data_IF_925822136796
#
_entry.id   IF_925822136796
#
_cell.length_a   1.000
_cell.length_b   1.000
_cell.length_c   1.000
_cell.angle_alpha   90.00
_cell.angle_beta   90.00
_cell.angle_gamma   90.00
#
_symmetry.space_group_name_H-M   'P 1'
#
loop_
_entity.id
_entity.type
_entity.pdbx_description
1 polymer ?
#
# COMPACT_ATOMS: atom_id res chain seq x y z
N UNK A 1 20.27 -34.64 23.58
CA UNK A 1 20.28 -33.28 23.27
C UNK A 1 20.60 -32.50 22.01
N UNK A 2 21.31 -32.78 21.53
CA UNK A 2 21.63 -31.98 20.20
C UNK A 2 20.79 -31.84 18.89
N UNK A 3 20.28 -33.19 19.15
CA UNK A 3 19.21 -33.66 18.10
C UNK A 3 17.67 -32.83 18.00
N UNK A 4 17.70 -32.10 19.29
CA UNK A 4 15.99 -31.74 19.70
C UNK A 4 16.77 -30.63 19.29
N UNK A 5 17.71 -29.34 19.16
CA UNK A 5 18.03 -28.23 18.79
C UNK A 5 17.76 -27.94 17.22
N UNK A 6 18.27 -28.96 16.69
CA UNK A 6 18.44 -29.18 15.30
C UNK A 6 16.41 -29.14 14.73
N UNK A 7 15.87 -29.74 15.06
CA UNK A 7 14.19 -30.18 15.19
C UNK A 7 13.26 -28.95 15.30
N UNK A 8 14.20 -28.14 16.79
CA UNK A 8 13.44 -26.70 16.72
C UNK A 8 13.94 -25.83 15.61
N UNK A 9 14.97 -25.68 15.60
CA UNK A 9 15.57 -24.80 14.56
C UNK A 9 14.85 -24.61 13.14
N UNK A 10 14.63 -26.42 12.44
CA UNK A 10 13.85 -26.47 11.49
C UNK A 10 12.46 -25.91 11.40
N UNK A 11 12.11 -26.06 12.48
CA UNK A 11 10.36 -25.68 12.45
C UNK A 11 10.19 -24.42 12.79
N UNK A 12 11.10 -23.52 13.02
CA UNK A 12 11.12 -22.13 13.02
C UNK A 12 11.22 -21.16 11.60
N UNK A 13 12.38 -22.50 10.78
CA UNK A 13 12.50 -21.88 9.37
C UNK A 13 10.98 -22.22 8.75
N UNK A 14 10.78 -23.55 9.03
CA UNK A 14 9.47 -23.73 8.00
C UNK A 14 8.12 -22.56 8.34
N UNK A 15 8.14 -22.29 9.77
CA UNK A 15 7.23 -21.04 9.84
C UNK A 15 7.64 -19.76 9.17
N UNK A 16 8.96 -19.36 8.96
CA UNK A 16 9.08 -17.87 8.58
C UNK A 16 9.06 -18.37 7.02
N UNK A 17 9.21 -18.97 6.66
CA UNK A 17 9.00 -19.24 4.89
C UNK A 17 7.12 -19.38 4.82
N UNK A 18 6.47 -19.51 5.36
CA UNK A 18 5.02 -19.68 5.28
C UNK A 18 4.50 -17.98 5.54
N UNK A 19 4.91 -17.10 6.17
CA UNK A 19 4.88 -15.64 6.22
C UNK A 19 5.24 -15.27 4.86
N UNK A 20 6.25 -15.43 3.87
CA UNK A 20 7.10 -15.06 3.23
C UNK A 20 5.51 -14.70 2.02
N UNK A 21 4.67 -15.11 1.74
CA UNK A 21 3.40 -14.32 0.57
C UNK A 21 2.21 -14.11 1.84
N UNK A 22 2.17 -13.01 1.93
CA UNK A 22 1.01 -12.50 2.51
C UNK A 22 0.38 -11.20 1.78
N UNK A 23 -1.01 -10.34 2.26
CA UNK A 23 -1.77 -9.67 1.24
C UNK A 23 -0.28 -8.31 1.58
N UNK A 24 -0.28 -7.83 0.79
CA UNK A 24 0.01 -6.41 0.68
C UNK A 24 -1.08 -5.24 0.15
N UNK A 25 -0.68 -4.17 1.07
CA UNK A 25 -1.50 -2.84 0.75
C UNK A 25 -0.60 -1.59 1.18
N UNK A 26 -0.13 -1.25 0.03
CA UNK A 26 0.74 0.24 0.24
C UNK A 26 0.16 1.75 -0.05
N UNK A 27 0.58 2.62 0.05
CA UNK A 27 0.63 3.60 -0.61
C UNK A 27 1.78 4.17 -0.77
N UNK A 28 1.76 4.54 -2.23
CA UNK A 28 3.13 5.60 -2.69
C UNK A 28 2.66 6.97 -3.02
N UNK A 29 3.77 7.80 -3.10
CA UNK A 29 3.57 9.28 -3.36
C UNK A 29 4.75 9.37 -4.17
N UNK A 30 4.56 10.39 -5.28
CA UNK A 30 5.30 10.51 -6.66
C UNK A 30 6.68 11.60 -5.81
N UNK A 31 6.58 12.42 -4.95
CA UNK A 31 7.34 13.38 -4.45
C UNK A 31 7.12 13.20 -2.92
N UNK A 32 8.29 13.28 -2.08
CA UNK A 32 8.41 13.14 -0.54
C UNK A 32 8.38 15.17 -0.56
N UNK A 33 8.84 15.56 -1.13
CA UNK A 33 8.95 17.46 -1.15
C UNK A 33 8.19 17.98 -2.42
N UNK A 34 7.38 19.12 -2.26
CA UNK A 34 6.50 19.09 -3.32
C UNK A 34 6.14 20.59 -3.14
N UNK A 35 5.97 21.27 -3.89
CA UNK A 35 5.73 22.81 -4.46
C UNK A 35 4.15 23.21 -3.98
N UNK A 36 3.87 24.80 -3.71
CA UNK A 36 2.48 24.70 -3.27
C UNK A 36 1.82 24.64 -4.94
N UNK A 37 2.53 24.79 -5.64
CA UNK A 37 1.93 24.76 -7.64
C UNK A 37 1.95 23.78 -8.02
N UNK A 38 2.61 22.69 -7.50
CA UNK A 38 2.60 21.37 -7.77
C UNK A 38 1.94 19.86 -7.60
N UNK A 39 1.79 19.13 -8.42
CA UNK A 39 0.84 18.12 -7.80
C UNK A 39 2.07 16.71 -7.66
N UNK A 40 0.61 16.41 -6.78
CA UNK A 40 1.44 14.93 -6.34
C UNK A 40 0.54 13.76 -6.74
N UNK A 41 1.68 12.45 -7.22
CA UNK A 41 0.50 11.54 -7.14
C UNK A 41 0.69 10.48 -6.48
N UNK A 42 -0.94 9.77 -5.87
CA UNK A 42 -0.48 8.46 -4.46
C UNK A 42 -1.45 7.62 -5.55
N UNK A 43 -0.25 6.59 -5.31
CA UNK A 43 -1.33 5.52 -5.41
C UNK A 43 -1.07 4.32 -4.38
N UNK A 44 -2.33 3.88 -4.02
CA UNK A 44 -2.78 2.98 -3.15
C UNK A 44 -2.76 1.82 -4.05
N UNK A 45 -2.17 0.69 -3.39
CA UNK A 45 -1.92 -0.72 -4.44
C UNK A 45 -1.66 -1.44 -3.64
N UNK A 46 -2.66 -2.69 -3.87
CA UNK A 46 -3.06 -4.28 -3.39
C UNK A 46 -3.10 -5.24 -4.30
N UNK A 47 -2.17 -6.36 -3.61
CA UNK A 47 -1.90 -7.22 -4.27
C UNK A 47 -2.68 -8.68 -4.06
N UNK A 48 -4.04 -8.07 -4.00
CA UNK A 48 -5.24 -8.79 -4.23
C UNK A 48 -6.61 -8.15 -4.71
N UNK A 49 -7.41 -8.82 -4.84
CA UNK A 49 -8.34 -7.65 -5.33
C UNK A 49 -9.37 -7.58 -4.18
N UNK A 50 -9.21 -6.29 -3.48
CA UNK A 50 -10.06 -6.14 -2.42
C UNK A 50 -11.56 -5.16 -2.55
N UNK A 51 -12.35 -4.98 -1.86
CA UNK A 51 -13.50 -4.59 -1.53
C UNK A 51 -13.39 -3.26 -0.41
N UNK A 52 -14.51 -2.38 -1.12
CA UNK A 52 -14.91 -1.26 0.06
C UNK A 52 -13.77 -0.44 0.22
N UNK A 53 -12.57 -0.35 -0.93
CA UNK A 53 -11.55 0.82 -0.19
C UNK A 53 -12.13 2.30 0.06
N UNK A 54 -11.69 2.54 1.02
CA UNK A 54 -11.93 4.19 1.87
C UNK A 54 -10.55 4.56 1.67
N UNK A 55 -10.14 5.71 0.89
CA UNK A 55 -9.40 6.64 0.80
C UNK A 55 -9.23 7.87 2.41
N UNK A 56 -8.25 8.10 2.51
CA UNK A 56 -7.92 9.07 3.52
C UNK A 56 -8.60 10.67 3.45
N UNK A 57 -8.67 11.24 4.38
CA UNK A 57 -9.39 12.79 4.04
C UNK A 57 -8.86 13.16 3.13
N UNK A 58 -7.05 13.44 2.97
CA UNK A 58 -6.53 14.24 2.11
C UNK A 58 -6.46 15.82 3.03
N UNK A 59 -5.91 16.13 4.08
CA UNK A 59 -6.29 17.08 4.88
C UNK A 59 -4.60 17.82 4.91
N UNK A 60 -4.83 19.24 3.84
CA UNK A 60 -4.04 19.85 3.87
C UNK A 60 -3.82 19.59 1.90
N UNK A 61 -4.34 18.55 1.43
CA UNK A 61 -4.67 18.91 0.08
C UNK A 61 -5.62 19.10 -0.27
N UNK A 62 -6.31 19.26 -2.01
CA UNK A 62 -7.79 19.33 -2.87
C UNK A 62 -7.17 18.09 -3.88
N UNK A 63 -7.83 17.26 -4.14
CA UNK A 63 -8.26 16.39 -5.01
C UNK A 63 -8.70 16.58 -6.14
N UNK A 64 -7.84 16.71 -7.07
CA UNK A 64 -7.38 17.35 -8.47
C UNK A 64 -8.53 16.17 -9.19
N UNK A 65 -7.61 15.10 -9.32
CA UNK A 65 -8.27 13.95 -10.52
C UNK A 65 -8.04 12.70 -9.19
N UNK A 66 -9.12 11.54 -9.63
CA UNK A 66 -8.98 10.09 -9.12
C UNK A 66 -10.52 10.43 -8.17
N UNK A 67 -10.75 8.95 -7.87
CA UNK A 67 -9.47 7.77 -7.83
C UNK A 67 -9.96 7.38 -9.52
N UNK A 68 -8.59 6.71 -10.00
CA UNK A 68 -8.21 6.08 -11.13
C UNK A 68 -7.90 4.71 -10.84
N UNK A 69 -9.14 3.66 -11.23
CA UNK A 69 -8.65 2.07 -10.82
C UNK A 69 -7.87 2.02 -12.42
N UNK A 70 -6.77 1.08 -11.62
CA UNK A 70 -6.20 0.53 -13.04
C UNK A 70 -6.14 -1.16 -12.02
N UNK A 71 -6.03 -2.13 -12.77
CA UNK A 71 -6.16 -3.74 -12.31
C UNK A 71 -4.89 -4.28 -13.80
N UNK A 72 -3.91 -4.97 -12.91
CA UNK A 72 -2.65 -5.87 -13.55
C UNK A 72 -2.59 -7.33 -13.27
N UNK A 73 -3.02 -8.36 -14.07
CA UNK A 73 -3.36 -9.51 -13.89
C UNK A 73 -2.15 -10.08 -15.10
N UNK A 74 -1.13 -11.33 -14.53
CA UNK A 74 -0.41 -11.24 -15.27
C UNK A 74 0.24 -12.74 -15.03
N UNK A 75 0.58 -13.67 -15.50
CA UNK A 75 1.45 -15.23 -15.96
C UNK A 75 2.52 -15.21 -16.35
N UNK A 76 3.21 -15.73 -15.09
CA UNK A 76 5.18 -15.35 -15.41
C UNK A 76 5.26 -17.21 -14.66
N UNK A 77 5.98 -17.94 -15.62
CA UNK A 77 6.37 -19.01 -15.13
C UNK A 77 5.12 -19.92 -14.44
N UNK A 78 4.13 -19.80 -14.68
CA UNK A 78 2.64 -20.26 -13.90
C UNK A 78 2.66 -19.87 -12.84
N UNK A 79 2.74 -18.44 -12.61
CA UNK A 79 3.08 -17.78 -11.36
C UNK A 79 2.21 -16.53 -11.79
N UNK A 80 1.28 -16.50 -10.97
CA UNK A 80 0.05 -15.27 -10.97
C UNK A 80 0.27 -14.19 -10.49
N UNK A 81 0.38 -12.49 -10.93
CA UNK A 81 0.57 -11.96 -10.43
C UNK A 81 -0.36 -10.60 -10.50
N UNK A 82 -0.92 -10.48 -9.67
CA UNK A 82 -2.19 -9.53 -9.62
C UNK A 82 -1.96 -8.58 -8.67
N UNK A 83 -2.19 -7.09 -9.23
CA UNK A 83 -1.95 -5.56 -9.01
C UNK A 83 -3.54 -5.23 -9.26
N UNK A 84 -3.61 -4.44 -7.91
CA UNK A 84 -5.00 -3.38 -8.43
C UNK A 84 -4.77 -1.52 -7.32
N UNK A 85 -4.77 -1.13 -8.39
CA UNK A 85 -4.46 0.73 -7.65
C UNK A 85 -5.15 1.63 -8.14
N UNK A 86 -5.34 2.32 -6.66
CA UNK A 86 -6.54 3.10 -7.15
C UNK A 86 -5.09 4.69 -6.83
N UNK A 87 -5.48 5.65 -7.89
CA UNK A 87 -4.63 6.65 -7.78
C UNK A 87 -5.46 7.77 -7.58
N UNK A 88 -5.15 8.88 -7.27
CA UNK A 88 -5.38 9.97 -7.03
C UNK A 88 -4.14 11.15 -7.22
N UNK A 89 -4.59 12.54 -7.96
CA UNK A 89 -3.85 13.41 -8.23
C UNK A 89 -4.33 14.78 -7.14
N UNK A 90 -3.18 15.15 -6.35
CA UNK A 90 -3.56 16.22 -5.32
C UNK A 90 -2.50 17.23 -5.52
N UNK A 91 -3.13 18.74 -5.18
CA UNK A 91 -2.86 19.93 -5.00
C UNK A 91 -2.19 20.14 -3.33
N UNK A 92 -1.38 20.76 -3.30
CA UNK A 92 -1.29 20.82 -1.62
C UNK A 92 -1.99 22.10 -1.64
N UNK A 93 -2.84 22.45 -0.34
CA UNK A 93 -3.51 24.00 0.23
C UNK A 93 -3.10 24.81 1.46
N UNK A 94 -1.50 24.38 1.68
CA UNK A 94 -1.05 25.12 2.43
C UNK A 94 0.66 24.29 2.57
N UNK A 95 1.25 25.15 3.10
CA UNK A 95 2.91 24.73 3.52
C UNK A 95 3.01 24.10 4.51
N UNK A 96 3.96 23.83 5.06
CA UNK A 96 4.66 22.57 6.08
C UNK A 96 4.38 20.87 6.21
N UNK A 97 4.42 20.47 6.57
CA UNK A 97 4.73 18.84 6.60
C UNK A 97 3.40 18.64 6.67
N UNK A 98 2.62 17.98 5.53
CA UNK A 98 1.58 17.32 5.80
C UNK A 98 1.52 15.58 5.47
N UNK A 99 0.66 15.07 6.22
CA UNK A 99 0.16 13.65 6.06
C UNK A 99 -0.53 13.37 5.52
N UNK A 100 -0.49 12.05 4.73
CA UNK A 100 -1.47 11.78 4.11
C UNK A 100 -1.76 10.17 4.93
N UNK A 101 -2.88 10.34 5.40
CA UNK A 101 -3.45 9.50 6.38
C UNK A 101 -3.49 7.71 5.64
N UNK A 102 -3.74 7.11 6.42
CA UNK A 102 -4.47 5.86 6.30
C UNK A 102 -5.41 5.26 5.74
N UNK A 103 -5.10 4.91 4.44
CA UNK A 103 -6.41 4.39 3.44
C UNK A 103 -7.00 2.82 4.17
N UNK A 104 -7.87 2.00 3.90
CA UNK A 104 -8.53 1.02 4.38
C UNK A 104 -8.92 0.49 3.24
N UNK A 105 -9.18 -1.35 3.03
CA UNK A 105 -9.36 -1.71 2.12
C UNK A 105 -9.77 -3.37 2.72
N UNK A 106 -10.89 -3.89 2.15
CA UNK A 106 -11.25 -5.09 2.84
C UNK A 106 -11.23 -5.89 1.86
N UNK A 107 -10.32 -6.96 2.38
CA UNK A 107 -9.82 -8.43 1.34
C UNK A 107 -10.19 -10.08 2.18
N UNK A 108 -11.09 -10.52 1.91
CA UNK A 108 -11.72 -11.92 1.90
C UNK A 108 -12.51 -11.67 3.69
N UNK A 109 -12.74 -10.48 3.64
CA UNK A 109 -13.53 -10.02 5.31
C UNK A 109 -12.97 -9.02 6.04
N UNK A 110 -11.67 -9.26 5.99
CA UNK A 110 -10.30 -8.48 6.15
C UNK A 110 -9.92 -6.98 6.35
N UNK A 111 -10.02 -6.38 7.21
CA UNK A 111 -9.59 -4.74 6.94
C UNK A 111 -8.41 -4.59 7.03
N UNK A 112 -7.80 -4.14 6.46
CA UNK A 112 -5.90 -4.13 5.85
C UNK A 112 -5.78 -2.68 6.30
N UNK A 113 -5.20 -1.64 6.60
CA UNK A 113 -4.02 -0.44 6.63
C UNK A 113 -3.32 -0.68 6.14
N UNK A 114 -3.05 0.79 5.18
CA UNK A 114 -1.60 1.05 4.31
C UNK A 114 -0.79 1.65 5.41
N UNK A 115 0.30 2.30 5.13
CA UNK A 115 1.37 3.05 6.70
C UNK A 115 0.72 4.60 5.57
N UNK A 116 1.03 5.90 6.48
CA UNK A 116 0.97 7.10 6.06
C UNK A 116 1.93 7.61 5.40
N UNK A 117 2.10 8.83 4.79
CA UNK A 117 2.87 9.20 4.56
C UNK A 117 3.10 10.52 4.81
N UNK A 118 4.52 11.19 4.97
CA UNK A 118 4.75 12.02 5.39
C UNK A 118 5.21 13.03 3.50
N UNK A 119 4.63 14.27 3.76
CA UNK A 119 5.09 15.00 2.48
C UNK A 119 5.42 16.61 2.96
N UNK A 120 6.38 17.11 2.81
CA UNK A 120 6.92 18.81 2.89
C UNK A 120 6.13 19.31 1.71
N UNK A 121 5.52 19.93 2.13
CA UNK A 121 5.64 21.56 1.29
C UNK A 121 6.20 22.86 1.42
#
# INVERSE_FOLDING_TARGET
MKKIFVTVLVLVMAISQTMAQGVSFEAKVSKRTLGLNERLRVDFIMNENGDDFTPPNFDGFRVVLGPNQSISNSWVNGKRSFSKTYTYFLTPTQKGALTIAQATINIDGETYYDFSKLVQI
#
